data_IF_362633162468
#
_entry.id   IF_362633162468
#
_cell.length_a   1.000
_cell.length_b   1.000
_cell.length_c   1.000
_cell.angle_alpha   90.00
_cell.angle_beta   90.00
_cell.angle_gamma   90.00
#
_symmetry.space_group_name_H-M   'P 1'
#
loop_
_entity.id
_entity.type
_entity.pdbx_description
1 polymer ?
#
# COMPACT_ATOMS: atom_id res chain seq x y z
N UNK A 1 27.69 -7.94 -6.92
CA UNK A 1 26.83 -9.16 -6.44
C UNK A 1 26.02 -9.22 -8.00
N UNK A 2 26.58 -10.54 -8.12
CA UNK A 2 25.59 -10.80 -9.82
C UNK A 2 24.54 -11.02 -9.74
N UNK A 3 23.76 -10.35 -10.47
CA UNK A 3 22.56 -10.38 -10.57
C UNK A 3 21.82 -11.66 -10.91
N UNK A 4 21.54 -12.41 -9.74
CA UNK A 4 20.35 -13.71 -9.66
C UNK A 4 19.60 -13.73 -10.75
N UNK A 5 19.39 -12.82 -10.95
CA UNK A 5 17.46 -12.40 -11.41
C UNK A 5 17.84 -11.62 -12.68
N UNK A 6 19.12 -11.19 -13.74
CA UNK A 6 19.27 -10.91 -14.52
C UNK A 6 18.82 -11.15 -15.48
N UNK A 7 18.64 -12.88 -15.54
CA UNK A 7 17.62 -13.36 -17.33
C UNK A 7 15.86 -13.26 -16.89
N UNK A 8 15.75 -12.94 -15.28
CA UNK A 8 14.19 -12.54 -15.29
C UNK A 8 13.89 -10.89 -16.04
N UNK A 9 12.57 -10.81 -16.22
CA UNK A 9 11.62 -9.64 -17.07
C UNK A 9 11.78 -8.86 -15.55
N UNK A 10 11.68 -7.86 -15.28
CA UNK A 10 11.23 -6.80 -14.22
C UNK A 10 9.91 -7.01 -13.30
N UNK A 11 8.69 -7.59 -14.39
CA UNK A 11 7.63 -8.52 -13.30
C UNK A 11 7.83 -9.45 -12.88
N UNK A 12 8.82 -10.46 -13.49
CA UNK A 12 9.05 -11.34 -12.46
C UNK A 12 9.70 -11.48 -11.34
N UNK A 13 11.00 -10.33 -11.37
CA UNK A 13 11.98 -10.08 -9.88
C UNK A 13 10.59 -9.47 -9.25
N UNK A 14 9.50 -8.93 -9.28
CA UNK A 14 9.19 -8.30 -8.43
C UNK A 14 8.31 -9.49 -7.55
N UNK A 15 7.50 -10.80 -8.42
CA UNK A 15 7.48 -11.48 -8.16
C UNK A 15 7.83 -12.56 -7.24
N UNK A 16 9.11 -12.62 -7.54
CA UNK A 16 10.10 -13.46 -6.48
C UNK A 16 10.35 -12.72 -5.33
N UNK A 17 10.56 -11.36 -5.45
CA UNK A 17 10.64 -10.81 -4.37
C UNK A 17 9.31 -10.49 -3.13
N UNK A 18 8.10 -10.91 -3.84
CA UNK A 18 6.97 -11.04 -2.89
C UNK A 18 6.98 -12.22 -1.93
N UNK A 19 7.28 -13.21 -3.15
CA UNK A 19 7.62 -14.41 -2.66
C UNK A 19 8.61 -14.68 -1.53
N UNK A 20 9.72 -13.75 -1.34
CA UNK A 20 10.59 -13.88 -0.50
C UNK A 20 10.12 -13.15 0.74
N UNK A 21 9.75 -12.60 0.57
CA UNK A 21 8.76 -11.49 1.78
C UNK A 21 7.33 -12.60 2.46
N UNK A 22 6.89 -13.29 1.63
CA UNK A 22 5.83 -14.24 1.92
C UNK A 22 6.89 -15.43 2.84
N UNK A 23 7.75 -15.62 2.31
CA UNK A 23 8.82 -17.16 3.00
C UNK A 23 9.37 -16.42 4.32
N UNK A 24 9.76 -15.62 4.24
CA UNK A 24 10.65 -14.44 5.07
C UNK A 24 9.61 -13.17 5.85
N UNK A 25 9.21 -13.79 6.80
CA UNK A 25 7.99 -12.51 7.10
C UNK A 25 9.29 -11.54 7.75
N UNK A 26 10.44 -11.88 8.61
CA UNK A 26 11.39 -10.99 9.22
C UNK A 26 12.24 -10.10 7.85
N UNK A 27 11.92 -10.46 6.78
CA UNK A 27 13.02 -9.82 5.38
C UNK A 27 12.03 -8.47 5.55
N UNK A 28 13.00 -6.79 5.88
CA UNK A 28 11.96 -6.03 5.29
C UNK A 28 12.32 -6.15 3.63
N UNK A 29 11.03 -4.92 2.99
CA UNK A 29 10.81 -4.85 2.05
C UNK A 29 12.53 -4.03 1.49
N UNK A 30 13.15 -3.46 1.86
CA UNK A 30 13.98 -2.80 1.49
C UNK A 30 15.17 -3.95 0.64
N UNK A 31 15.71 -4.71 1.99
CA UNK A 31 16.63 -5.80 1.76
C UNK A 31 15.96 -6.88 0.27
N UNK A 32 14.73 -7.09 0.21
CA UNK A 32 13.51 -7.88 -0.55
C UNK A 32 14.22 -7.08 -2.27
N UNK A 33 14.20 -6.12 -2.32
CA UNK A 33 13.84 -5.24 -3.38
C UNK A 33 15.81 -4.94 -3.86
N UNK A 34 16.46 -4.81 -2.89
CA UNK A 34 18.56 -4.92 -2.85
C UNK A 34 18.72 -6.26 -4.02
N UNK A 35 17.79 -7.89 -2.80
CA UNK A 35 18.55 -8.94 -3.77
C UNK A 35 17.88 -9.32 -5.02
N UNK A 36 16.31 -8.30 -5.10
CA UNK A 36 16.03 -8.80 -6.49
C UNK A 36 16.00 -7.97 -7.71
N UNK A 37 17.16 -6.55 -7.66
CA UNK A 37 17.41 -5.46 -8.06
C UNK A 37 15.94 -4.88 -8.67
N UNK A 38 14.91 -4.39 -7.84
CA UNK A 38 13.48 -3.85 -8.09
C UNK A 38 13.41 -3.10 -7.20
N UNK A 39 13.21 -1.93 -7.62
CA UNK A 39 12.37 -0.97 -6.54
C UNK A 39 11.30 -0.86 -6.03
N UNK A 40 10.96 -0.76 -4.50
CA UNK A 40 10.38 -0.92 -3.28
C UNK A 40 9.39 -0.75 -3.85
N UNK A 41 8.66 0.12 -4.80
CA UNK A 41 7.57 0.26 -4.75
C UNK A 41 6.95 -0.41 -5.69
N UNK A 42 7.54 -0.93 -6.60
CA UNK A 42 6.57 -2.14 -7.32
C UNK A 42 6.04 -3.70 -6.48
N UNK A 43 7.18 -3.58 -5.56
CA UNK A 43 6.96 -4.93 -4.86
C UNK A 43 5.63 -4.08 -3.90
N UNK A 44 5.50 -3.27 -2.82
CA UNK A 44 4.68 -2.46 -2.19
C UNK A 44 3.26 -2.73 -3.32
N UNK A 45 3.10 -2.20 -4.29
CA UNK A 45 2.30 -2.29 -5.14
C UNK A 45 1.83 -3.72 -5.65
N UNK A 46 2.22 -4.50 -5.78
CA UNK A 46 2.16 -6.25 -5.98
C UNK A 46 1.66 -6.72 -4.74
N UNK A 47 2.19 -6.34 -3.47
CA UNK A 47 2.16 -6.93 -2.52
C UNK A 47 0.73 -6.90 -2.45
N UNK A 48 0.16 -5.25 -2.36
CA UNK A 48 -1.30 -4.81 -2.18
C UNK A 48 -2.21 -5.26 -3.32
N UNK A 49 -2.10 -6.10 -4.25
CA UNK A 49 -3.07 -6.25 -5.40
C UNK A 49 -3.39 -5.10 -6.36
N UNK A 50 -2.55 -4.12 -6.14
CA UNK A 50 -2.59 -2.89 -6.99
C UNK A 50 -2.52 -2.85 -8.37
N UNK A 51 -3.45 -3.51 -8.92
CA UNK A 51 -3.22 -3.15 -10.50
C UNK A 51 -4.01 -1.86 -11.01
N UNK A 52 -2.99 -1.33 -11.80
CA UNK A 52 -3.84 0.11 -12.49
C UNK A 52 -5.28 0.29 -12.75
N UNK A 53 -5.70 -0.75 -13.22
CA UNK A 53 -7.17 -0.69 -13.24
C UNK A 53 -7.96 -0.58 -11.81
N UNK A 54 -7.55 -0.83 -11.15
CA UNK A 54 -8.12 -1.64 -10.28
C UNK A 54 -8.12 -0.03 -8.89
N UNK A 55 -6.44 0.57 -9.35
CA UNK A 55 -5.91 2.12 -8.74
C UNK A 55 -7.24 3.57 -9.23
N UNK A 56 -7.04 2.95 -10.62
CA UNK A 56 -8.00 3.97 -11.52
C UNK A 56 -9.54 3.79 -10.91
N UNK A 57 -10.02 2.50 -11.04
CA UNK A 57 -11.48 2.44 -10.70
C UNK A 57 -11.52 2.84 -8.63
N UNK A 58 -10.44 2.57 -8.24
CA UNK A 58 -11.10 3.53 -6.38
C UNK A 58 -11.12 4.40 -6.37
N UNK A 59 -9.75 5.46 -7.44
CA UNK A 59 -9.90 7.26 -7.53
C UNK A 59 -11.06 7.12 -7.90
N UNK A 60 -11.96 6.88 -9.12
CA UNK A 60 -13.72 7.34 -9.63
C UNK A 60 -14.42 7.14 -8.62
N UNK A 61 -14.51 5.87 -7.94
CA UNK A 61 -15.47 5.98 -6.71
C UNK A 61 -14.97 7.16 -6.11
N UNK A 62 -14.10 7.50 -5.53
CA UNK A 62 -13.60 8.41 -4.55
C UNK A 62 -14.32 9.66 -5.08
N UNK A 63 -15.64 10.25 -3.82
CA UNK A 63 -16.51 11.12 -4.10
C UNK A 63 -15.80 12.56 -3.85
N UNK A 64 -14.95 12.48 -2.79
CA UNK A 64 -14.00 13.58 -2.56
C UNK A 64 -12.65 13.39 -2.75
N UNK A 65 -11.96 14.52 -2.76
CA UNK A 65 -10.72 14.87 -2.38
C UNK A 65 -10.45 13.81 -1.37
N UNK A 66 -8.29 13.40 -1.77
CA UNK A 66 -8.38 13.33 0.17
C UNK A 66 -7.95 14.31 0.84
N UNK A 67 -8.19 15.04 0.26
CA UNK A 67 -7.63 16.46 1.50
C UNK A 67 -9.24 17.04 2.21
N UNK A 68 -10.30 16.87 1.21
CA UNK A 68 -11.53 16.70 1.60
C UNK A 68 -12.48 15.82 2.36
N UNK A 69 -11.96 14.34 2.90
CA UNK A 69 -12.02 13.63 3.50
C UNK A 69 -11.22 13.42 4.49
N UNK A 70 -9.73 14.15 4.43
CA UNK A 70 -8.94 14.30 5.85
C UNK A 70 -9.55 15.82 6.24
N UNK A 71 -10.51 16.54 5.96
CA UNK A 71 -10.94 17.58 6.96
C UNK A 71 -12.14 17.05 7.60
N UNK A 72 -12.99 16.79 6.70
CA UNK A 72 -14.15 15.64 7.36
C UNK A 72 -13.75 14.43 8.30
N UNK A 73 -13.13 13.96 8.39
CA UNK A 73 -12.61 12.75 9.53
C UNK A 73 -12.29 13.76 10.61
N UNK A 74 -11.24 14.76 10.52
CA UNK A 74 -10.66 15.81 11.75
C UNK A 74 -12.21 16.90 12.50
N UNK A 75 -13.04 16.46 11.60
CA UNK A 75 -14.38 16.97 12.00
C UNK A 75 -15.13 16.13 12.95
N UNK A 76 -15.05 14.98 12.35
CA UNK A 76 -15.92 13.56 12.56
C UNK A 76 -15.53 12.90 14.28
N UNK A 77 -13.96 13.15 14.08
CA UNK A 77 -13.54 13.03 15.67
C UNK A 77 -13.52 14.05 16.89
N UNK A 78 -13.23 15.12 16.16
CA UNK A 78 -13.42 16.62 17.04
C UNK A 78 -14.85 16.41 17.81
N UNK A 79 -15.71 16.26 17.00
CA UNK A 79 -17.69 16.07 17.33
C UNK A 79 -17.75 14.88 18.07
N UNK A 80 -16.63 13.82 17.76
CA UNK A 80 -16.59 12.26 18.69
C UNK A 80 -16.17 13.07 20.01
N UNK A 81 -15.33 13.86 20.34
CA UNK A 81 -14.43 14.32 21.75
C UNK A 81 -15.20 15.48 22.40
N UNK A 82 -16.25 15.71 21.80
CA UNK A 82 -16.92 16.92 22.29
C UNK A 82 -18.31 16.31 22.89
N UNK A 83 -18.49 14.87 22.58
CA UNK A 83 -19.22 13.80 23.30
C UNK A 83 -20.89 13.93 23.02
N UNK A 84 -21.22 13.45 22.03
CA UNK A 84 -22.77 13.24 21.93
C UNK A 84 -23.27 12.30 23.11
N UNK A 85 -23.02 12.92 23.93
CA UNK A 85 -24.09 12.46 24.95
C UNK A 85 -25.28 12.02 24.98
N UNK A 86 -25.91 11.23 24.34
CA UNK A 86 -26.95 10.78 24.11
C UNK A 86 -27.96 10.41 25.79
N UNK A 87 -27.87 11.34 26.54
CA UNK A 87 -28.20 11.44 28.17
C UNK A 87 -28.76 13.00 28.18
N UNK A 88 -29.90 13.54 27.46
CA UNK A 88 -30.72 14.60 28.11
C UNK A 88 -32.50 14.05 28.00
N UNK A 89 -32.38 13.28 28.73
CA UNK A 89 -33.58 12.46 28.76
C UNK A 89 -34.45 14.26 30.10
#
# INVERSE_FOLDING_TARGET
MADKYANLSSSERVDVAVQLIHENPLLSLRKAAIICNVHPSFISRRKRGLTKAKEQADHEKQLLTPAEEAILIKYALKYNDWGFCDSCG
#
